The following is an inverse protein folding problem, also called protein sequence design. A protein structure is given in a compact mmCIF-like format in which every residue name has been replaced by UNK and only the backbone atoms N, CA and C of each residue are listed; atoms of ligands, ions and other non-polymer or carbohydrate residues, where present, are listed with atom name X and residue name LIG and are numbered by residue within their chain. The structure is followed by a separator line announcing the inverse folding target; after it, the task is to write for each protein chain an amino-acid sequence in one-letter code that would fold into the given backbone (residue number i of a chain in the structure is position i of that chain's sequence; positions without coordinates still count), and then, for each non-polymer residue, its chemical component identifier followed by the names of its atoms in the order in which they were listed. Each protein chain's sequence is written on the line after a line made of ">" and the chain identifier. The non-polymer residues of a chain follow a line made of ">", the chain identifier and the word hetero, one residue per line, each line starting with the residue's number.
data_IF_613987025457
#
_entry.id   IF_613987025457
#
_cell.length_a   1.000
_cell.length_b   1.000
_cell.length_c   1.000
_cell.angle_alpha   90.00
_cell.angle_beta   90.00
_cell.angle_gamma   90.00
#
_symmetry.space_group_name_H-M   'P 1'
#
loop_
_entity.id
_entity.type
_entity.pdbx_description
1 polymer ?
#
# COMPACT_ATOMS: atom_id res chain seq x y z
N UNK A 1 -14.93 6.27 -8.38
CA UNK A 1 -13.53 6.69 -8.85
C UNK A 1 -12.37 6.22 -8.52
N UNK A 2 -11.45 6.24 -9.77
CA UNK A 2 -10.01 5.32 -9.51
C UNK A 2 -9.14 5.88 -8.59
N UNK A 3 -8.38 4.79 -8.14
CA UNK A 3 -7.26 5.22 -7.13
C UNK A 3 -6.33 6.15 -7.88
N UNK A 4 -6.06 6.44 -9.11
CA UNK A 4 -4.84 7.43 -9.43
C UNK A 4 -5.78 9.05 -9.54
N UNK A 5 -7.21 9.00 -9.84
CA UNK A 5 -7.96 10.32 -9.45
C UNK A 5 -7.84 10.87 -8.95
N UNK A 6 -8.10 10.04 -7.42
CA UNK A 6 -8.65 10.34 -6.45
C UNK A 6 -7.17 10.99 -5.36
N UNK A 7 -5.59 10.22 -6.36
CA UNK A 7 -4.18 10.63 -5.68
C UNK A 7 -4.24 12.17 -6.64
N UNK A 8 -4.63 12.78 -7.99
CA UNK A 8 -4.28 13.98 -8.23
C UNK A 8 -5.40 14.85 -7.95
N UNK A 9 -6.38 14.52 -7.55
CA UNK A 9 -7.49 15.14 -6.98
C UNK A 9 -6.85 15.67 -5.63
N UNK A 10 -6.35 15.10 -4.84
CA UNK A 10 -5.86 15.17 -3.68
C UNK A 10 -4.54 16.19 -3.77
N UNK A 11 -3.67 16.07 -4.29
CA UNK A 11 -2.39 16.68 -4.44
C UNK A 11 -3.02 18.02 -4.90
N UNK A 12 -3.78 18.29 -5.80
CA UNK A 12 -3.90 19.58 -5.78
C UNK A 12 -4.35 20.45 -5.01
N UNK A 13 -4.65 19.53 -3.47
CA UNK A 13 -5.06 20.67 -2.45
C UNK A 13 -3.44 21.26 -1.86
N UNK A 14 -2.74 20.61 -1.99
CA UNK A 14 -1.03 20.88 -1.69
C UNK A 14 -0.42 21.62 -2.96
N UNK A 15 -0.85 23.05 -3.60
CA UNK A 15 0.30 23.53 -4.14
C UNK A 15 1.96 23.65 -3.73
N UNK A 16 2.07 23.42 -2.80
CA UNK A 16 3.85 23.03 -2.43
C UNK A 16 4.26 22.12 -3.25
N UNK A 17 3.43 21.09 -4.06
CA UNK A 17 3.97 19.34 -4.47
C UNK A 17 3.66 19.50 -5.44
N UNK A 18 4.94 19.55 -6.02
CA UNK A 18 4.72 19.51 -7.78
C UNK A 18 4.89 17.39 -8.40
N UNK A 19 4.08 16.74 -9.25
CA UNK A 19 4.02 15.94 -9.41
C UNK A 19 4.77 16.02 -11.43
N UNK A 20 6.59 15.62 -10.60
CA UNK A 20 7.44 16.10 -11.68
C UNK A 20 7.37 14.80 -12.53
N UNK A 21 6.68 13.43 -12.41
CA UNK A 21 7.00 12.46 -13.04
C UNK A 21 5.68 11.20 -12.71
N UNK A 22 5.17 10.21 -13.61
CA UNK A 22 3.85 9.09 -13.75
C UNK A 22 4.49 8.26 -14.32
N UNK A 23 4.93 7.21 -13.91
CA UNK A 23 5.07 5.85 -14.74
C UNK A 23 3.82 4.83 -13.97
N UNK A 24 4.14 3.37 -15.24
CA UNK A 24 2.89 2.92 -14.55
C UNK A 24 3.88 1.46 -14.15
N UNK A 25 3.73 0.68 -13.35
CA UNK A 25 4.57 0.12 -12.40
C UNK A 25 4.17 -1.21 -12.43
N UNK A 26 2.69 -1.30 -12.70
CA UNK A 26 1.85 -2.68 -13.04
C UNK A 26 1.24 -3.52 -11.38
N UNK A 27 1.81 -2.59 -10.26
CA UNK A 27 1.75 -3.25 -9.16
C UNK A 27 2.45 -4.42 -8.78
N UNK A 28 4.02 -4.24 -9.72
CA UNK A 28 4.71 -5.22 -9.17
C UNK A 28 5.89 -4.45 -8.93
N UNK A 29 7.00 -5.32 -7.69
CA UNK A 29 8.28 -4.21 -7.43
C UNK A 29 9.27 -4.47 -9.21
N UNK A 30 9.16 -5.68 -9.35
CA UNK A 30 10.30 -5.66 -10.30
C UNK A 30 10.11 -4.46 -11.99
N UNK A 31 8.68 -4.47 -12.01
CA UNK A 31 8.26 -3.54 -12.82
C UNK A 31 8.33 -1.74 -12.72
N UNK A 32 8.03 -1.63 -11.20
CA UNK A 32 7.97 -0.75 -10.63
C UNK A 32 9.41 0.10 -10.63
N UNK A 33 10.49 -0.94 -10.20
CA UNK A 33 11.81 -0.52 -10.02
C UNK A 33 12.72 -0.22 -11.04
N UNK A 34 12.16 -1.09 -12.49
CA UNK A 34 12.31 -0.43 -14.03
C UNK A 34 12.30 0.92 -14.47
N UNK A 35 10.98 1.08 -14.30
CA UNK A 35 10.21 2.33 -14.47
C UNK A 35 10.70 3.47 -14.14
N UNK A 36 11.28 2.94 -12.72
CA UNK A 36 11.11 4.45 -11.77
C UNK A 36 12.93 4.78 -11.76
N UNK A 37 13.60 3.49 -12.12
CA UNK A 37 15.22 4.02 -12.34
C UNK A 37 15.35 4.33 -14.17
N UNK A 38 14.58 4.12 -14.83
CA UNK A 38 14.75 4.47 -15.99
C UNK A 38 14.40 5.86 -16.46
N UNK A 39 13.48 6.78 -15.68
CA UNK A 39 13.10 7.78 -15.21
C UNK A 39 14.15 8.84 -14.39
N UNK A 40 14.48 8.08 -13.34
CA UNK A 40 14.90 9.05 -11.91
C UNK A 40 16.12 9.87 -12.03
N UNK A 41 16.77 9.88 -13.41
CA UNK A 41 18.15 10.51 -13.37
C UNK A 41 17.76 11.86 -13.89
N UNK A 42 16.97 11.51 -14.97
CA UNK A 42 15.89 13.07 -15.67
C UNK A 42 15.16 13.92 -14.81
N UNK A 43 14.74 13.44 -13.46
CA UNK A 43 13.99 14.17 -12.94
C UNK A 43 14.32 14.95 -11.42
N UNK A 44 14.26 16.13 -11.28
CA UNK A 44 14.53 17.01 -9.48
C UNK A 44 14.52 15.92 -8.67
N UNK A 45 15.03 16.77 -7.35
CA UNK A 45 14.86 16.01 -6.35
C UNK A 45 13.61 15.70 -5.86
N UNK A 46 13.58 14.38 -5.12
CA UNK A 46 12.30 13.83 -5.59
C UNK A 46 12.09 13.61 -3.95
N UNK A 47 10.89 14.26 -2.97
CA UNK A 47 10.32 14.09 -1.71
C UNK A 47 9.44 13.17 -1.40
N UNK A 48 9.16 12.33 -2.42
CA UNK A 48 7.95 11.58 -2.28
C UNK A 48 7.59 10.63 -3.09
N UNK A 49 7.26 9.37 -3.22
CA UNK A 49 6.37 8.53 -4.08
C UNK A 49 5.12 7.94 -3.93
N UNK A 50 4.09 8.31 -4.59
CA UNK A 50 2.70 7.48 -4.40
C UNK A 50 2.33 7.12 -4.81
N UNK A 51 2.16 5.23 -5.17
CA UNK A 51 1.56 4.39 -5.76
C UNK A 51 1.88 3.06 -5.18
N UNK A 52 2.00 1.96 -5.92
CA UNK A 52 1.98 0.50 -5.68
C UNK A 52 3.28 0.00 -6.35
N UNK A 53 3.85 -0.86 -5.91
CA UNK A 53 5.05 -1.62 -6.14
C UNK A 53 6.29 -1.01 -5.12
N UNK A 54 5.99 -0.72 -4.03
CA UNK A 54 6.57 0.07 -2.93
C UNK A 54 7.96 -0.28 -2.55
N UNK A 55 8.15 -1.84 -2.40
CA UNK A 55 9.89 -2.36 -2.83
C UNK A 55 10.57 -2.03 -3.46
N UNK A 56 9.90 -2.23 -5.04
CA UNK A 56 10.84 -1.83 -6.00
C UNK A 56 11.03 -0.25 -6.15
N UNK A 57 9.86 0.88 -5.74
CA UNK A 57 10.65 2.21 -5.47
C UNK A 57 11.73 2.21 -4.55
N UNK A 58 11.91 1.60 -3.49
CA UNK A 58 12.81 1.73 -2.46
C UNK A 58 14.21 0.77 -3.46
N UNK A 59 14.15 -0.17 -4.02
CA UNK A 59 15.06 -0.72 -4.46
C UNK A 59 15.88 0.41 -5.28
N UNK A 60 15.13 0.90 -6.76
CA UNK A 60 15.55 1.98 -7.74
C UNK A 60 16.35 3.01 -6.67
N UNK A 61 15.87 3.64 -5.45
CA UNK A 61 16.45 5.25 -5.00
C UNK A 61 17.84 4.32 -4.42
N UNK A 62 17.61 3.25 -3.71
CA UNK A 62 19.00 2.46 -3.15
C UNK A 62 20.05 2.62 -3.92
N UNK A 63 19.61 1.91 -5.18
CA UNK A 63 20.58 1.68 -6.62
C UNK A 63 21.21 3.21 -7.39
N UNK A 64 20.20 4.15 -7.37
CA UNK A 64 20.58 5.28 -7.79
C UNK A 64 21.12 6.04 -6.68
N UNK A 65 21.30 6.01 -5.43
CA UNK A 65 22.65 6.60 -4.39
C UNK A 65 22.11 8.05 -4.42
N UNK A 66 23.22 8.34 -4.38
CA UNK A 66 23.60 9.84 -3.90
C UNK A 66 22.78 10.85 -3.06
N UNK A 67 22.16 11.92 -3.14
CA UNK A 67 21.50 12.19 -1.94
C UNK A 67 20.48 11.24 -1.38
N UNK A 68 20.08 10.27 -2.06
CA UNK A 68 18.69 9.72 -1.35
C UNK A 68 19.77 8.30 -0.25
N UNK A 69 20.98 8.29 -0.65
CA UNK A 69 21.94 7.35 0.27
C UNK A 69 21.62 8.11 1.61
N UNK A 70 21.35 9.20 1.71
CA UNK A 70 21.63 9.82 3.21
C UNK A 70 20.04 10.01 3.62
N UNK A 71 19.08 10.63 2.54
CA UNK A 71 17.80 10.72 2.62
C UNK A 71 16.53 10.07 1.67
N UNK A 72 16.10 9.01 1.93
CA UNK A 72 15.23 8.50 1.32
C UNK A 72 13.85 8.95 0.64
N UNK A 73 13.42 9.53 -0.25
CA UNK A 73 11.55 10.11 -0.38
C UNK A 73 10.99 9.13 0.80
N UNK A 74 9.57 9.85 1.34
CA UNK A 74 8.57 9.04 1.55
C UNK A 74 8.17 7.98 0.58
N UNK A 75 8.07 7.17 0.81
CA UNK A 75 7.80 5.98 -0.11
C UNK A 75 6.38 5.41 0.41
N UNK A 76 5.22 5.60 -0.19
CA UNK A 76 3.67 4.86 0.05
C UNK A 76 3.76 3.64 0.15
N UNK A 77 3.84 2.85 1.27
CA UNK A 77 3.61 1.37 1.24
C UNK A 77 2.11 1.04 0.65
N UNK A 78 2.23 -0.69 0.12
CA UNK A 78 1.36 -1.37 -0.51
C UNK A 78 0.95 -2.44 0.32
N UNK A 79 1.31 -2.76 1.56
CA UNK A 79 1.67 -3.58 2.71
C UNK A 79 2.39 -4.81 1.69
N UNK A 80 3.27 -4.90 0.69
CA UNK A 80 4.26 -5.76 0.22
C UNK A 80 4.99 -5.76 1.77
N UNK A 81 5.30 -7.20 2.05
CA UNK A 81 6.53 -8.29 3.08
C UNK A 81 7.46 -7.52 2.79
N UNK A 82 8.11 -7.46 1.68
CA UNK A 82 9.55 -6.97 1.48
C UNK A 82 9.71 -5.74 1.70
N UNK A 83 8.73 -4.77 1.07
CA UNK A 83 8.81 -3.58 1.78
C UNK A 83 8.67 -3.29 3.36
N UNK A 84 7.70 -3.83 4.04
CA UNK A 84 7.62 -3.87 5.15
C UNK A 84 8.91 -4.20 5.74
N UNK A 85 9.63 -5.24 5.40
CA UNK A 85 10.93 -5.86 6.27
C UNK A 85 12.00 -4.59 5.73
N UNK A 86 12.20 -4.26 4.53
CA UNK A 86 13.05 -3.02 4.43
C UNK A 86 12.74 -1.93 4.87
N UNK A 87 11.45 -1.37 5.40
CA UNK A 87 11.20 -0.10 6.63
C UNK A 87 11.34 -0.68 7.59
N UNK A 88 11.17 -1.74 8.17
CA UNK A 88 11.46 -2.18 9.49
C UNK A 88 13.40 -1.93 9.51
N UNK A 89 13.60 -2.17 8.71
CA UNK A 89 15.31 -2.06 8.53
C UNK A 89 15.75 -0.64 8.55
N UNK A 90 15.43 0.16 7.78
CA UNK A 90 15.33 1.80 7.72
C UNK A 90 15.12 2.29 8.93
N UNK A 91 14.00 2.05 9.53
CA UNK A 91 13.43 2.71 10.64
C UNK A 91 14.52 2.35 12.08
N UNK A 92 15.04 1.73 12.05
CA UNK A 92 15.59 0.57 13.31
C UNK A 92 17.36 0.96 12.76
N UNK A 93 17.45 1.72 11.37
CA UNK A 93 18.87 2.30 11.25
C UNK A 93 19.29 3.61 11.58
N UNK A 94 18.10 4.36 10.77
CA UNK A 94 17.76 6.32 10.66
C UNK A 94 16.80 6.30 11.30
N UNK A 95 15.46 5.89 11.37
CA UNK A 95 14.09 6.61 11.70
C UNK A 95 13.31 6.62 10.66
N UNK A 96 13.59 6.09 9.16
CA UNK A 96 12.92 6.24 8.68
C UNK A 96 11.50 6.33 8.69
N UNK A 97 10.61 7.28 8.14
CA UNK A 97 9.28 7.31 8.78
C UNK A 97 8.37 7.37 7.20
N UNK A 98 7.31 6.37 6.90
CA UNK A 98 6.12 6.25 6.26
C UNK A 98 4.77 5.95 6.65
N UNK A 99 3.94 5.52 5.66
CA UNK A 99 2.63 4.91 5.71
C UNK A 99 2.76 4.10 4.76
N UNK A 100 1.71 2.68 5.15
CA UNK A 100 1.70 2.12 4.44
C UNK A 100 0.12 1.38 3.82
N UNK A 101 -0.58 1.57 3.08
CA UNK A 101 -2.18 1.33 2.85
C UNK A 101 -2.11 0.38 1.99
N UNK A 102 -2.85 -0.80 2.22
CA UNK A 102 -3.38 -1.79 1.03
C UNK A 102 -4.82 -2.10 1.15
N UNK A 103 -4.95 -2.10 -0.22
CA UNK A 103 -7.21 -3.33 0.17
C UNK A 103 -6.55 -4.48 -0.23
N UNK A 104 -6.49 -5.10 1.15
CA UNK A 104 -6.27 -6.40 1.83
C UNK A 104 -6.09 -7.33 1.13
N UNK A 105 -5.57 -8.27 0.47
CA UNK A 105 -6.45 -9.74 -0.35
C UNK A 105 -7.16 -10.49 0.31
N UNK A 106 -7.37 -10.31 1.74
CA UNK A 106 -8.14 -11.41 2.83
C UNK A 106 -9.95 -10.92 2.39
N UNK A 107 -9.75 -9.89 1.68
CA UNK A 107 -11.12 -9.83 0.49
C UNK A 107 -11.74 -10.52 0.12
N UNK A 108 -11.13 -11.88 -0.40
CA UNK A 108 -11.63 -13.15 -0.98
C UNK A 108 -12.07 -13.56 -0.20
N UNK A 109 -11.29 -13.99 1.58
CA UNK A 109 -12.05 -14.84 2.51
C UNK A 109 -13.57 -14.11 2.78
N UNK A 110 -13.32 -12.92 2.87
CA UNK A 110 -14.67 -12.14 3.65
C UNK A 110 -15.81 -12.82 2.23
N UNK A 111 -15.39 -12.38 1.22
CA UNK A 111 -16.34 -12.66 -0.01
C UNK A 111 -16.94 -14.17 0.09
N UNK A 112 -16.10 -15.04 0.42
CA UNK A 112 -16.22 -16.22 0.32
C UNK A 112 -17.09 -16.53 1.75
N UNK A 113 -17.32 -16.32 2.63
CA UNK A 113 -18.61 -15.85 3.78
C UNK A 113 -19.58 -15.10 3.12
N UNK A 114 -19.30 -14.28 2.49
CA UNK A 114 -20.83 -13.31 1.92
C UNK A 114 -21.57 -14.44 1.05
N UNK A 115 -20.87 -15.24 0.10
CA UNK A 115 -21.36 -16.00 -0.57
C UNK A 115 -22.09 -17.25 -0.38
N UNK A 116 -21.86 -17.97 0.67
CA UNK A 116 -22.25 -18.98 1.94
C UNK A 116 -23.39 -18.55 2.40
N UNK A 117 -23.50 -17.02 3.04
CA UNK A 117 -24.68 -16.63 3.53
C UNK A 117 -25.65 -15.99 2.38
N UNK A 118 -25.33 -15.73 1.25
CA UNK A 118 -26.37 -15.41 0.11
C UNK A 118 -27.12 -16.92 -0.02
N UNK A 119 -26.28 -18.20 -0.15
CA UNK A 119 -26.45 -19.56 -0.23
C UNK A 119 -27.41 -19.95 0.56
N UNK A 120 -27.42 -19.71 2.29
CA UNK A 120 -28.57 -20.20 3.13
C UNK A 120 -29.60 -19.08 3.45
N UNK A 121 -29.85 -18.40 2.15
CA UNK A 121 -31.20 -17.43 1.88
C UNK A 121 -30.97 -16.00 2.85
N UNK A 122 -30.02 -15.86 3.35
CA UNK A 122 -29.74 -14.41 4.25
C UNK A 122 -29.72 -13.14 3.60
N UNK A 123 -30.49 -12.35 4.05
CA UNK A 123 -30.41 -10.77 3.58
C UNK A 123 -28.88 -10.20 3.82
N UNK A 124 -28.37 -9.75 2.29
CA UNK A 124 -27.19 -9.34 2.17
C UNK A 124 -27.25 -7.89 2.07
N UNK A 125 -26.84 -6.87 2.27
CA UNK A 125 -26.42 -5.64 1.85
C UNK A 125 -25.80 -5.95 0.46
N UNK A 126 -26.47 -4.48 -1.40
CA UNK A 126 -25.80 -4.83 -2.60
C UNK A 126 -24.52 -4.13 -2.19
N UNK A 127 -24.33 -3.15 -1.15
CA UNK A 127 -23.13 -2.64 -1.05
C UNK A 127 -22.46 -2.83 -0.10
N UNK A 128 -21.05 -3.02 0.23
CA UNK A 128 -20.42 -3.21 1.76
C UNK A 128 -18.95 -2.96 1.69
N UNK A 129 -18.57 -1.64 2.65
CA UNK A 129 -17.56 -0.83 2.76
C UNK A 129 -16.66 -2.08 3.48
N UNK A 130 -15.08 -2.80 2.90
CA UNK A 130 -14.33 -3.10 3.78
C UNK A 130 -13.54 -2.15 4.10
N UNK A 131 -12.70 -2.39 5.24
CA UNK A 131 -11.90 -1.47 5.74
C UNK A 131 -10.15 -1.77 4.70
N UNK A 132 -9.30 -0.37 4.28
CA UNK A 132 -7.94 -0.92 4.22
C UNK A 132 -6.79 -1.13 5.37
N UNK A 133 -6.26 -1.98 4.97
CA UNK A 133 -5.44 -2.14 6.17
C UNK A 133 -4.27 -1.12 6.17
N UNK A 134 -3.93 -0.58 7.01
CA UNK A 134 -2.94 0.87 7.51
C UNK A 134 -1.56 0.29 8.30
N UNK A 135 -0.96 0.55 8.10
CA UNK A 135 0.40 0.25 8.74
C UNK A 135 1.59 1.45 8.94
N UNK A 136 1.54 2.17 10.52
CA UNK A 136 1.98 3.04 10.33
C UNK A 136 3.62 2.78 10.88
N UNK A 137 4.03 3.97 11.41
CA UNK A 137 5.79 3.63 11.80
C UNK A 137 5.42 3.14 13.49
N UNK A 138 4.71 3.51 13.90
CA UNK A 138 4.23 2.74 15.65
C UNK A 138 3.65 1.26 15.45
N UNK A 139 3.39 1.22 14.26
CA UNK A 139 2.52 -0.43 14.15
C UNK A 139 3.63 -1.14 13.37
N UNK A 140 4.27 -0.82 12.35
CA UNK A 140 4.90 -1.92 11.54
C UNK A 140 6.15 -2.58 12.09
N UNK A 141 6.38 -2.67 13.48
CA UNK A 141 7.21 -3.69 13.85
C UNK A 141 6.53 -5.07 14.48
N UNK A 142 5.27 -4.49 14.22
CA UNK A 142 4.06 -6.50 14.43
C UNK A 142 4.38 -6.64 13.54
N UNK A 143 4.87 -6.86 12.14
CA UNK A 143 4.82 -7.06 11.23
C UNK A 143 6.24 -7.74 10.69
N UNK A 144 6.86 -7.45 11.74
CA UNK A 144 8.71 -8.63 11.34
C UNK A 144 8.33 -9.72 10.95
N UNK A 145 7.28 -10.16 11.70
CA UNK A 145 7.30 -12.03 11.23
C UNK A 145 6.64 -12.29 9.78
N UNK A 146 5.81 -11.29 9.13
CA UNK A 146 5.89 -11.60 7.49
C UNK A 146 6.35 -12.30 6.79
N UNK A 147 5.84 -13.38 5.91
CA UNK A 147 6.59 -14.31 5.08
C UNK A 147 7.00 -13.36 3.57
N UNK A 148 7.83 -13.58 2.61
CA UNK A 148 8.18 -13.03 1.89
C UNK A 148 7.23 -13.70 0.86
N UNK A 149 6.99 -12.66 0.00
CA UNK A 149 5.76 -13.05 -1.30
C UNK A 149 4.44 -13.02 -0.33
N UNK A 150 4.00 -12.60 0.47
CA UNK A 150 3.04 -12.31 1.56
C UNK A 150 2.97 -10.59 1.60
N UNK A 151 1.32 -10.27 1.81
CA UNK A 151 0.97 -9.13 2.04
C UNK A 151 0.54 -8.67 3.55
N UNK A 152 0.65 -7.45 4.33
CA UNK A 152 -0.18 -6.83 4.88
C UNK A 152 -1.42 -7.35 4.91
N UNK A 153 -2.46 -8.19 5.68
CA UNK A 153 -3.88 -8.89 5.51
C UNK A 153 -4.24 -8.83 6.87
N UNK A 154 -5.75 -8.97 7.04
CA UNK A 154 -6.33 -9.35 8.20
C UNK A 154 -6.92 -10.58 8.24
N UNK A 155 -7.25 -11.39 9.36
CA UNK A 155 -8.20 -12.83 8.87
C UNK A 155 -9.59 -12.69 9.10
N UNK A 156 -10.67 -12.46 8.38
CA UNK A 156 -11.77 -12.56 8.48
C UNK A 156 -12.80 -13.86 8.83
N UNK A 157 -13.23 -13.76 10.06
CA UNK A 157 -13.93 -15.25 9.62
C UNK A 157 -15.63 -14.76 9.97
N UNK A 158 -16.52 -15.89 9.55
CA UNK A 158 -17.92 -15.99 9.35
C UNK A 158 -18.80 -14.98 10.05
N UNK A 159 -18.12 -15.52 11.57
CA UNK A 159 -19.30 -14.07 12.67
C UNK A 159 -18.75 -13.01 12.07
N UNK A 160 -17.02 -12.26 12.11
CA UNK A 160 -16.77 -10.96 11.47
C UNK A 160 -17.41 -10.31 10.71
N UNK A 161 -17.59 -10.81 9.47
CA UNK A 161 -18.51 -10.95 8.48
C UNK A 161 -20.38 -10.64 8.48
N UNK A 162 -20.54 -11.49 9.58
CA UNK A 162 -22.09 -11.00 9.76
C UNK A 162 -22.38 -9.54 10.76
N UNK A 163 -21.34 -9.77 11.56
CA UNK A 163 -21.30 -8.46 12.68
C UNK A 163 -21.05 -7.74 11.59
N UNK A 164 -19.81 -7.10 10.90
CA UNK A 164 -19.08 -5.89 10.83
C UNK A 164 -19.69 -5.70 9.03
N UNK A 165 -20.10 -6.93 8.17
CA UNK A 165 -20.73 -6.47 6.70
C UNK A 165 -22.11 -6.53 6.49
N UNK A 166 -22.52 -7.71 7.00
CA UNK A 166 -24.02 -7.70 6.74
C UNK A 166 -25.09 -6.72 7.55
N UNK A 167 -24.27 -6.14 8.58
CA UNK A 167 -25.17 -5.56 9.10
C UNK A 167 -24.90 -3.63 8.43
N UNK A 168 -24.07 -3.42 7.92
CA UNK A 168 -23.85 -1.96 6.92
C UNK A 168 -25.16 -1.79 6.61
N UNK A 169 -25.43 -0.37 6.78
CA UNK A 169 -27.09 0.24 5.91
C UNK A 169 -26.20 0.88 4.63
N UNK A 170 -27.32 1.16 3.73
CA UNK A 170 -26.39 1.84 2.77
C UNK A 170 -26.84 3.75 2.41
#
# INVERSE_FOLDING_TARGET
>A
KLMYEQQVETLKKYPGIKVVGTVYGMATAAVTQSVVSNVLPSLPPIAGVIGDGSFGVAQAFQQFGGTYSTKMPVISGDGDANFVHWWIEQKRKNGYQTLSMNAAPSISQAALWVALEIMNRRPVPKYMKMSASTVTNDTVEQFSGLKPGTAVASSYSADWVRHNLLTQKN
#
